data_IF_087140835898
#
_entry.id   IF_087140835898
#
_cell.length_a   1.000
_cell.length_b   1.000
_cell.length_c   1.000
_cell.angle_alpha   90.00
_cell.angle_beta   90.00
_cell.angle_gamma   90.00
#
_symmetry.space_group_name_H-M   'P 1'
#
loop_
_entity.id
_entity.type
_entity.pdbx_description
1 polymer ?
#
# COMPACT_ATOMS: atom_id res chain seq x y z
N UNK A 1 11.07 -3.02 -0.86
CA UNK A 1 9.37 -2.25 -0.82
C UNK A 1 9.74 -2.00 0.63
N UNK A 2 8.55 -0.51 0.48
CA UNK A 2 8.83 0.39 1.27
C UNK A 2 7.34 0.65 2.40
N UNK A 3 7.47 0.57 3.78
CA UNK A 3 6.17 0.51 4.60
C UNK A 3 5.61 2.11 4.42
N UNK A 4 4.38 2.19 4.37
CA UNK A 4 3.88 3.71 4.32
C UNK A 4 2.58 3.53 5.26
N UNK A 5 2.19 4.08 6.05
CA UNK A 5 1.63 4.28 7.47
C UNK A 5 0.51 5.08 6.73
N UNK A 6 -0.93 4.53 6.66
CA UNK A 6 -2.05 5.20 6.30
C UNK A 6 -3.01 5.19 7.85
N UNK A 7 -4.63 5.75 7.99
CA UNK A 7 -5.36 5.49 8.57
C UNK A 7 -6.03 4.45 8.37
N UNK A 8 -5.48 3.88 7.50
CA UNK A 8 -6.40 2.06 7.32
C UNK A 8 -5.18 1.48 7.89
N UNK A 9 -4.45 1.94 7.81
CA UNK A 9 -3.05 1.13 8.60
C UNK A 9 -1.91 0.92 7.32
N UNK A 10 -1.14 0.52 7.73
CA UNK A 10 0.51 0.07 7.06
C UNK A 10 0.24 -0.83 5.80
N UNK A 11 0.36 0.13 4.62
CA UNK A 11 0.81 -0.13 3.24
C UNK A 11 2.57 -1.06 2.63
N UNK A 12 2.14 -1.86 2.56
CA UNK A 12 3.52 -1.99 1.66
C UNK A 12 3.60 -2.09 0.16
N UNK A 13 4.29 -1.37 -0.13
CA UNK A 13 4.70 -0.86 -1.58
C UNK A 13 6.06 -0.77 -2.20
N UNK A 14 6.15 -0.75 -3.70
CA UNK A 14 7.75 -0.80 -4.17
C UNK A 14 8.02 0.36 -4.13
N UNK A 15 9.18 0.45 -4.77
CA UNK A 15 10.29 1.55 -4.91
C UNK A 15 9.39 2.80 -5.51
N UNK A 16 9.15 2.61 -6.74
CA UNK A 16 8.57 3.12 -7.60
C UNK A 16 7.68 4.17 -7.19
N UNK A 17 6.59 3.04 -6.52
CA UNK A 17 5.30 3.96 -5.84
C UNK A 17 5.60 4.58 -5.11
N UNK A 18 6.73 4.29 -3.87
CA UNK A 18 7.09 5.00 -2.74
C UNK A 18 7.74 6.64 -3.65
N UNK A 19 8.81 6.26 -4.32
CA UNK A 19 9.19 7.58 -4.93
C UNK A 19 8.34 8.46 -5.82
N UNK A 20 6.62 8.12 -5.90
CA UNK A 20 6.18 8.72 -6.85
C UNK A 20 4.89 9.67 -5.82
N UNK A 21 5.23 8.96 -4.79
CA UNK A 21 4.37 9.15 -3.50
C UNK A 21 5.07 10.23 -2.65
N UNK A 22 6.48 10.68 -2.81
CA UNK A 22 7.37 11.58 -2.77
C UNK A 22 6.89 12.84 -3.08
N UNK A 23 7.51 12.61 -4.44
CA UNK A 23 7.50 13.50 -5.44
C UNK A 23 6.23 14.60 -5.47
N UNK A 24 5.29 13.90 -5.21
CA UNK A 24 3.57 14.20 -5.79
C UNK A 24 3.42 14.73 -3.84
N UNK A 25 4.35 14.81 -2.73
CA UNK A 25 4.08 15.03 -1.57
C UNK A 25 3.10 14.21 -0.72
N UNK A 26 2.36 13.02 -1.44
CA UNK A 26 1.42 12.01 -1.08
C UNK A 26 2.03 11.20 0.30
N UNK A 27 3.39 11.07 0.53
CA UNK A 27 3.82 11.19 1.83
C UNK A 27 4.77 12.23 3.05
N UNK A 28 4.70 11.78 4.05
CA UNK A 28 6.00 12.62 4.75
C UNK A 28 6.88 12.61 4.59
N UNK A 29 8.40 12.80 5.41
CA UNK A 29 9.79 12.66 5.61
C UNK A 29 9.38 11.21 6.68
N UNK A 30 8.22 11.07 7.17
CA UNK A 30 8.31 9.87 7.90
C UNK A 30 7.47 8.34 7.14
N UNK A 31 7.39 8.66 6.48
CA UNK A 31 6.69 7.76 5.33
C UNK A 31 5.20 7.46 5.82
N UNK A 32 4.65 8.56 6.42
CA UNK A 32 2.90 8.55 6.68
C UNK A 32 2.37 9.15 5.24
N UNK A 33 1.61 8.36 4.96
CA UNK A 33 0.14 9.43 4.09
C UNK A 33 -0.41 10.59 4.39
N UNK A 34 -0.19 11.49 3.56
CA UNK A 34 -1.00 12.54 4.33
C UNK A 34 -2.79 12.54 3.76
N UNK A 35 -2.76 11.57 2.99
CA UNK A 35 -4.06 11.35 2.35
C UNK A 35 -4.24 10.26 2.09
N UNK A 36 -5.90 9.66 2.85
CA UNK A 36 -5.97 7.81 2.73
C UNK A 36 -6.83 7.21 0.85
N UNK A 37 -6.48 8.20 -0.25
CA UNK A 37 -6.65 8.21 -0.94
C UNK A 37 -5.59 7.41 -1.44
N UNK A 38 -4.27 7.67 -1.60
CA UNK A 38 -3.16 7.00 -1.76
C UNK A 38 -2.96 5.66 -2.78
N UNK A 39 -3.99 4.81 -1.93
CA UNK A 39 -4.22 3.32 -2.28
C UNK A 39 -4.31 2.99 -3.92
N UNK A 40 -5.29 4.26 -4.77
CA UNK A 40 -5.82 4.44 -6.00
C UNK A 40 -4.35 4.53 -6.95
N UNK A 41 -3.55 4.81 -6.57
CA UNK A 41 -2.32 5.37 -6.83
C UNK A 41 -0.61 3.65 -6.81
N UNK A 42 -1.43 2.78 -6.96
CA UNK A 42 -0.64 1.96 -6.26
C UNK A 42 -0.36 0.93 -7.81
N UNK A 43 0.71 0.36 -8.04
CA UNK A 43 0.90 -0.73 -8.84
C UNK A 43 0.01 -2.40 -8.10
N UNK A 44 -0.25 -3.06 -9.50
CA UNK A 44 -0.58 -4.18 -8.52
C UNK A 44 0.26 -5.15 -7.81
N UNK A 45 1.51 -4.65 -7.90
CA UNK A 45 2.70 -4.85 -7.06
C UNK A 45 2.73 -4.91 -5.41
N UNK A 46 1.65 -3.68 -5.20
CA UNK A 46 1.59 -3.31 -4.00
C UNK A 46 0.71 -3.65 -3.38
N UNK A 47 0.55 -3.84 -2.40
CA UNK A 47 -0.62 -4.82 -1.14
C UNK A 47 -0.86 -4.29 0.42
N UNK A 48 -2.05 -4.00 0.24
CA UNK A 48 -2.49 -3.70 1.80
C UNK A 48 -1.68 -4.41 3.02
N UNK A 49 -1.33 -4.45 4.02
CA UNK A 49 -1.46 -5.61 5.22
C UNK A 49 -2.45 -5.58 5.75
N UNK A 50 -3.96 -5.03 5.17
CA UNK A 50 -5.07 -4.78 6.16
C UNK A 50 -5.96 -5.66 5.33
N UNK A 51 -5.73 -5.91 4.49
CA UNK A 51 -7.08 -6.95 3.48
C UNK A 51 -5.88 -8.01 4.09
N UNK A 52 -6.96 -9.07 4.64
CA UNK A 52 -6.70 -10.00 5.03
C UNK A 52 -6.69 -10.52 3.41
N UNK A 53 -5.71 -11.31 3.20
CA UNK A 53 -5.94 -12.13 1.86
C UNK A 53 -7.01 -13.54 2.40
N UNK A 54 -8.03 -12.65 1.95
CA UNK A 54 -9.13 -13.56 1.73
C UNK A 54 -9.04 -14.79 0.31
N UNK A 55 -8.15 -14.32 -0.51
CA UNK A 55 -7.68 -15.39 -1.52
C UNK A 55 -6.66 -16.32 -1.38
N UNK A 56 -6.94 -16.69 -0.40
CA UNK A 56 -6.33 -18.20 -0.16
C UNK A 56 -7.47 -19.38 0.54
N UNK A 57 -8.20 -18.76 0.35
CA UNK A 57 -9.34 -19.26 0.82
C UNK A 57 -10.82 -19.94 -0.39
N UNK A 58 -9.99 -19.56 -1.77
CA UNK A 58 -11.50 -19.90 -2.96
C UNK A 58 -10.36 -20.73 -3.63
N UNK A 59 -10.24 -21.69 -3.42
CA UNK A 59 -8.78 -22.67 -3.79
C UNK A 59 -8.46 -23.92 -3.35
N UNK A 60 -8.95 -24.37 -2.29
CA UNK A 60 -9.02 -26.21 -2.30
C UNK A 60 -10.22 -26.67 -2.00
N UNK A 61 -11.17 -26.94 -3.22
CA UNK A 61 -12.74 -27.96 -3.31
C UNK A 61 -11.62 -28.83 -3.51
N UNK A 62 -11.74 -30.03 -2.99
CA UNK A 62 -11.18 -31.40 -3.10
C UNK A 62 -11.48 -31.63 -4.69
#
# INVERSE_FOLDING_TARGET
>A
MHAVMSTRGPFMICDACFSMLRDEAKVDQNGRAVSDSIAEDFCPNCFDRNKILIDDLAGSTE
#
